data_IF_651906098617
#
_entry.id   IF_651906098617
#
_cell.length_a   1.000
_cell.length_b   1.000
_cell.length_c   1.000
_cell.angle_alpha   90.00
_cell.angle_beta   90.00
_cell.angle_gamma   90.00
#
_symmetry.space_group_name_H-M   'P 1'
#
loop_
_entity.id
_entity.type
_entity.pdbx_description
1 polymer ?
#
# COMPACT_ATOMS: atom_id res chain seq x y z
N UNK A 1 11.48 16.10 -15.25
CA UNK A 1 11.03 15.21 -16.31
C UNK A 1 10.04 14.43 -16.83
N UNK A 2 9.27 14.73 -17.90
CA UNK A 2 7.50 14.01 -17.91
C UNK A 2 7.91 13.34 -19.06
N UNK A 3 7.13 12.52 -18.73
CA UNK A 3 6.68 10.92 -19.87
C UNK A 3 6.91 11.76 -21.51
N UNK A 4 5.92 13.21 -21.51
CA UNK A 4 5.84 13.85 -22.63
C UNK A 4 7.54 14.26 -23.05
N UNK A 5 8.65 14.93 -22.48
CA UNK A 5 10.07 15.45 -22.75
C UNK A 5 11.06 14.33 -22.81
N UNK A 6 10.37 13.45 -22.55
CA UNK A 6 11.13 11.80 -22.91
C UNK A 6 11.22 11.57 -24.22
N UNK A 7 10.37 11.90 -24.53
CA UNK A 7 9.27 11.25 -26.59
C UNK A 7 9.94 12.52 -27.10
N UNK A 8 9.32 13.78 -26.99
CA UNK A 8 9.50 14.81 -27.61
C UNK A 8 10.78 15.61 -27.70
N UNK A 9 11.50 16.24 -26.41
CA UNK A 9 12.24 16.65 -26.23
C UNK A 9 13.71 15.37 -26.42
N UNK A 10 14.33 14.18 -25.71
CA UNK A 10 15.21 13.54 -25.25
C UNK A 10 14.85 12.80 -26.65
N UNK A 11 14.21 12.46 -27.35
CA UNK A 11 13.87 11.26 -28.61
C UNK A 11 14.05 10.11 -28.26
N UNK A 12 13.52 9.87 -27.43
CA UNK A 12 13.45 8.27 -27.23
C UNK A 12 12.37 7.89 -27.78
N UNK A 13 12.47 6.23 -28.34
CA UNK A 13 11.59 6.20 -29.17
C UNK A 13 10.15 5.49 -28.34
N UNK A 14 10.13 5.21 -27.15
CA UNK A 14 9.35 4.29 -26.22
C UNK A 14 9.69 4.65 -24.79
N UNK A 15 9.03 4.30 -23.86
CA UNK A 15 8.87 4.56 -22.38
C UNK A 15 8.22 3.63 -21.67
N UNK A 16 9.00 2.73 -20.76
CA UNK A 16 8.50 1.94 -19.75
C UNK A 16 8.10 2.51 -18.56
N UNK A 17 7.06 2.44 -18.19
CA UNK A 17 6.30 2.99 -17.03
C UNK A 17 6.39 1.27 -15.92
N UNK A 18 7.64 1.06 -14.89
CA UNK A 18 7.82 0.33 -13.80
C UNK A 18 7.66 0.92 -12.84
N UNK A 19 6.99 1.74 -12.30
CA UNK A 19 7.13 2.45 -11.02
C UNK A 19 7.21 1.62 -9.68
N UNK A 20 5.83 0.55 -9.90
CA UNK A 20 5.51 -0.11 -9.01
C UNK A 20 4.49 0.63 -8.23
N UNK A 21 4.19 0.41 -7.04
CA UNK A 21 2.46 0.93 -5.77
C UNK A 21 3.29 0.93 -4.59
N UNK A 22 3.87 2.17 -4.11
CA UNK A 22 4.90 2.52 -3.07
C UNK A 22 4.15 3.34 -2.51
N UNK A 23 2.64 4.25 -2.65
CA UNK A 23 2.11 5.14 -1.80
C UNK A 23 1.38 4.85 -1.17
N UNK A 24 1.49 4.38 0.09
CA UNK A 24 0.76 3.90 1.22
C UNK A 24 -0.77 4.70 1.51
N UNK A 25 -1.81 3.96 1.55
CA UNK A 25 -3.21 4.50 2.04
C UNK A 25 -3.41 4.47 3.05
N UNK A 26 -4.25 5.86 3.19
CA UNK A 26 -4.74 5.62 5.11
C UNK A 26 -6.21 6.12 4.86
N UNK A 27 -7.33 6.02 5.64
CA UNK A 27 -8.60 6.13 6.05
C UNK A 27 -8.95 7.46 5.70
N UNK A 28 -8.32 8.63 5.60
CA UNK A 28 -8.84 9.98 5.80
C UNK A 28 -9.78 10.07 7.07
N UNK A 29 -9.45 9.51 8.06
CA UNK A 29 -9.94 9.90 9.30
C UNK A 29 -9.40 11.39 10.10
N UNK A 30 -9.85 11.89 10.84
CA UNK A 30 -9.18 12.59 11.85
C UNK A 30 -7.92 12.59 12.73
N UNK A 31 -7.07 13.24 12.43
CA UNK A 31 -6.10 12.92 13.98
C UNK A 31 -5.11 11.78 12.89
N UNK A 32 -4.87 12.23 11.90
CA UNK A 32 -4.35 10.53 11.05
C UNK A 32 -2.74 11.47 10.80
N UNK A 33 -2.50 13.00 10.90
CA UNK A 33 -1.26 13.46 10.33
C UNK A 33 -0.95 13.72 12.00
N UNK A 34 -1.11 13.24 13.14
CA UNK A 34 -0.54 12.82 14.38
C UNK A 34 0.64 12.65 14.75
N UNK A 35 1.82 13.41 15.38
CA UNK A 35 2.94 12.20 15.55
C UNK A 35 2.72 11.21 16.12
N UNK A 36 3.21 9.83 15.79
CA UNK A 36 3.11 8.71 15.90
C UNK A 36 1.90 7.61 15.17
N UNK A 37 1.72 8.81 14.44
CA UNK A 37 1.06 8.10 12.98
C UNK A 37 2.48 7.52 12.07
N UNK A 38 1.94 5.98 11.61
CA UNK A 38 2.91 5.83 10.63
C UNK A 38 2.11 5.09 9.58
N UNK A 39 3.06 4.66 8.03
CA UNK A 39 2.34 3.83 7.23
C UNK A 39 3.37 2.96 7.81
N UNK A 40 2.85 1.51 7.18
CA UNK A 40 3.12 0.49 7.73
C UNK A 40 4.70 0.42 6.82
N UNK A 41 4.72 0.88 5.69
CA UNK A 41 5.91 0.77 4.94
C UNK A 41 7.47 1.66 5.45
N UNK A 42 6.86 2.85 5.95
CA UNK A 42 7.75 4.02 6.42
C UNK A 42 8.01 3.22 7.34
N UNK A 43 7.46 2.72 8.93
CA UNK A 43 7.99 1.93 9.94
C UNK A 43 8.98 0.55 9.55
N UNK A 44 8.18 -0.11 9.00
CA UNK A 44 9.27 -1.36 8.00
C UNK A 44 10.44 -0.85 7.85
N UNK A 45 10.72 0.46 6.96
CA UNK A 45 11.59 1.01 6.02
C UNK A 45 12.72 1.45 7.25
N UNK A 46 11.94 1.91 7.95
CA UNK A 46 13.05 2.85 9.25
C UNK A 46 13.51 2.09 10.00
N UNK A 47 12.68 0.75 10.70
CA UNK A 47 13.12 -0.35 11.32
C UNK A 47 13.90 -1.19 10.80
N UNK A 48 13.88 -1.96 9.68
CA UNK A 48 14.37 -3.00 9.19
C UNK A 48 15.59 -2.51 8.14
N UNK A 49 15.36 -1.67 7.00
CA UNK A 49 16.63 -1.46 6.45
C UNK A 49 17.39 -0.20 6.59
N UNK A 50 17.03 0.65 7.39
CA UNK A 50 17.58 1.35 7.92
C UNK A 50 18.34 1.56 9.73
N UNK A 51 17.59 0.14 9.85
CA UNK A 51 18.19 -0.21 11.08
C UNK A 51 17.98 0.26 11.97
N UNK A 52 16.70 0.61 12.61
CA UNK A 52 16.41 1.65 13.76
C UNK A 52 16.47 1.35 14.64
N UNK A 53 16.58 0.04 14.77
CA UNK A 53 16.25 -1.63 16.20
C UNK A 53 17.90 -1.29 16.74
N UNK A 54 18.64 -0.50 15.78
CA UNK A 54 20.46 -0.96 16.62
C UNK A 54 20.52 0.48 17.09
N UNK A 55 21.16 0.45 18.24
CA UNK A 55 21.47 1.70 19.37
C UNK A 55 22.34 2.51 18.70
N UNK A 56 22.96 1.98 17.82
CA UNK A 56 24.39 2.56 17.05
C UNK A 56 23.58 3.22 15.26
N UNK A 57 22.50 3.16 15.27
CA UNK A 57 21.49 3.71 14.43
C UNK A 57 21.45 5.41 14.10
N UNK A 58 21.51 6.09 13.34
CA UNK A 58 21.13 7.54 13.47
C UNK A 58 19.80 7.59 12.71
N UNK A 59 19.04 6.61 12.64
CA UNK A 59 17.01 6.37 11.98
C UNK A 59 16.61 6.73 13.09
N UNK A 60 16.08 7.76 13.11
CA UNK A 60 14.89 7.89 14.29
C UNK A 60 13.84 6.84 13.87
N UNK A 61 13.36 6.07 14.92
CA UNK A 61 11.87 5.99 15.59
C UNK A 61 11.18 5.80 16.71
N UNK A 62 10.34 6.00 16.60
CA UNK A 62 9.32 6.15 18.05
C UNK A 62 8.81 4.53 18.19
N UNK A 63 9.39 3.97 19.45
CA UNK A 63 9.06 3.18 20.12
C UNK A 63 8.43 3.24 21.35
N UNK A 64 6.42 3.07 20.59
CA UNK A 64 5.63 2.96 20.88
C UNK A 64 5.45 1.49 22.29
N UNK A 65 5.25 2.79 23.69
CA UNK A 65 4.13 1.45 24.10
C UNK A 65 3.23 0.28 24.30
N UNK A 66 2.19 1.03 23.61
CA UNK A 66 0.80 0.57 22.73
C UNK A 66 0.73 0.95 21.47
N UNK A 67 1.01 0.17 20.88
CA UNK A 67 0.69 -0.05 19.22
C UNK A 67 -0.33 -0.46 18.70
N UNK A 68 -1.25 0.34 17.70
CA UNK A 68 -2.04 -0.04 17.01
C UNK A 68 -1.64 -0.05 15.49
N UNK A 69 -2.01 -1.80 14.95
CA UNK A 69 -1.57 -1.61 13.52
C UNK A 69 -3.11 -2.14 12.66
N UNK A 70 -3.35 -0.76 12.19
CA UNK A 70 -5.03 -1.01 11.25
C UNK A 70 -4.13 -1.84 9.68
N UNK A 71 -5.25 -2.72 10.02
CA UNK A 71 -4.80 -3.82 8.64
C UNK A 71 -5.05 -5.55 9.16
N UNK A 72 -4.84 -6.00 8.28
CA UNK A 72 -4.68 -7.49 8.48
C UNK A 72 -4.34 -8.20 7.23
N UNK A 73 -3.36 -7.30 6.24
CA UNK A 73 -2.62 -8.34 5.60
C UNK A 73 -1.15 -8.66 6.12
N UNK A 74 -0.64 -9.28 5.17
CA UNK A 74 1.04 -9.84 5.30
C UNK A 74 1.64 -8.83 6.29
N UNK A 75 1.60 -7.38 5.38
CA UNK A 75 2.04 -6.19 5.74
C UNK A 75 1.75 -5.74 7.30
N UNK A 76 0.65 -6.14 7.82
CA UNK A 76 0.09 -5.79 9.51
C UNK A 76 0.72 -6.86 10.04
N UNK A 77 1.07 -8.29 9.92
CA UNK A 77 1.60 -8.99 10.92
C UNK A 77 3.05 -7.96 10.90
N UNK A 78 3.68 -8.24 9.46
CA UNK A 78 5.38 -7.68 9.37
C UNK A 78 5.52 -6.44 10.34
N UNK A 79 4.58 -5.44 10.53
CA UNK A 79 4.61 -4.39 11.18
C UNK A 79 4.30 -4.67 12.81
N UNK A 80 3.01 -5.19 12.65
CA UNK A 80 3.01 -5.77 14.38
C UNK A 80 4.08 -6.59 15.31
N UNK A 81 4.55 -7.44 14.00
CA UNK A 81 5.47 -8.55 14.62
C UNK A 81 7.03 -7.30 15.17
N UNK A 82 6.89 -6.60 13.96
CA UNK A 82 8.03 -5.58 14.59
C UNK A 82 8.30 -4.62 15.53
N UNK A 83 7.07 -4.04 16.03
CA UNK A 83 6.61 -3.16 16.82
C UNK A 83 6.73 -4.08 18.54
N UNK A 84 6.64 -5.35 18.34
CA UNK A 84 5.99 -6.38 19.33
C UNK A 84 7.92 -6.33 19.93
N UNK A 85 8.64 -6.49 18.80
CA UNK A 85 10.00 -6.79 19.37
C UNK A 85 10.64 -5.45 19.38
N UNK A 86 10.25 -4.58 19.04
CA UNK A 86 10.77 -3.16 19.97
C UNK A 86 10.29 -2.72 20.85
N UNK A 87 9.41 -3.72 21.59
CA UNK A 87 9.11 -3.84 22.89
C UNK A 87 7.71 -3.19 23.10
N UNK A 88 6.83 -2.95 22.23
CA UNK A 88 5.77 -2.39 22.61
C UNK A 88 4.66 -3.33 22.43
N UNK A 89 3.09 -3.43 23.74
CA UNK A 89 2.43 -4.03 23.90
C UNK A 89 1.80 -3.68 22.47
N UNK A 90 1.13 -4.79 21.45
CA UNK A 90 0.97 -4.72 19.77
C UNK A 90 -0.68 -5.08 19.61
N UNK A 91 -1.61 -4.50 18.96
CA UNK A 91 -2.79 -4.62 18.70
C UNK A 91 -3.00 -4.91 16.96
N UNK A 92 -3.43 -5.99 16.47
CA UNK A 92 -3.64 -5.53 15.15
C UNK A 92 -5.27 -5.11 15.10
N UNK A 93 -5.82 -3.81 14.57
CA UNK A 93 -7.10 -3.68 14.46
C UNK A 93 -7.82 -3.46 13.28
N UNK A 94 -8.58 -4.52 13.06
CA UNK A 94 -9.16 -4.87 11.85
C UNK A 94 -11.11 -4.96 11.62
N UNK A 95 -11.28 -4.65 10.67
CA UNK A 95 -12.68 -3.90 10.79
C UNK A 95 -13.72 -5.59 10.44
N UNK A 96 -12.84 -6.69 10.32
CA UNK A 96 -13.96 -7.69 9.69
C UNK A 96 -13.30 -9.27 10.48
N UNK A 97 -13.72 -10.34 10.70
CA UNK A 97 -13.31 -11.56 10.75
C UNK A 97 -11.98 -12.16 10.74
N UNK A 98 -11.77 -13.01 11.44
CA UNK A 98 -10.44 -13.80 10.97
C UNK A 98 -10.42 -14.50 9.61
N UNK A 99 -11.69 -15.36 9.46
CA UNK A 99 -11.46 -15.85 8.47
C UNK A 99 -11.84 -14.65 7.08
N UNK A 100 -11.91 -13.44 7.64
CA UNK A 100 -11.41 -12.67 6.07
C UNK A 100 -10.04 -11.85 6.27
N UNK A 101 -9.36 -12.06 7.20
CA UNK A 101 -7.48 -11.54 6.92
C UNK A 101 -7.15 -12.08 5.82
N UNK A 102 -6.75 -11.07 4.53
CA UNK A 102 -5.95 -11.53 3.66
C UNK A 102 -4.36 -12.03 3.86
N UNK A 103 -3.76 -11.52 5.57
CA UNK A 103 -2.89 -12.33 5.43
C UNK A 103 -2.63 -14.06 5.14
N UNK A 104 -1.24 -14.63 5.14
CA UNK A 104 -1.09 -16.12 5.15
C UNK A 104 -1.26 -16.46 6.42
N UNK A 105 -1.99 -17.78 6.22
CA UNK A 105 -2.47 -18.33 8.14
C UNK A 105 -1.18 -18.56 8.61
N UNK A 106 -0.22 -18.93 7.79
CA UNK A 106 0.87 -18.90 8.97
C UNK A 106 1.71 -17.73 9.89
N UNK A 107 1.80 -16.73 8.89
CA UNK A 107 1.45 -15.68 9.54
C UNK A 107 0.86 -15.07 10.51
N UNK A 108 -0.67 -15.25 10.62
CA UNK A 108 -1.50 -15.19 11.46
C UNK A 108 -1.11 -15.65 12.89
N UNK A 109 -0.83 -17.12 12.80
CA UNK A 109 -0.03 -18.22 13.93
C UNK A 109 0.75 -17.61 14.38
N UNK A 110 2.02 -17.09 13.67
CA UNK A 110 3.38 -16.43 13.78
C UNK A 110 3.12 -15.30 15.18
N UNK A 111 2.03 -14.28 14.39
CA UNK A 111 1.59 -13.36 14.97
C UNK A 111 1.05 -13.32 16.38
N UNK A 112 -0.09 -14.36 16.63
CA UNK A 112 -0.60 -14.82 17.66
C UNK A 112 0.12 -15.63 18.83
N UNK A 113 1.45 -16.47 18.24
CA UNK A 113 2.54 -17.00 19.09
C UNK A 113 3.45 -16.31 19.72
N UNK A 114 3.44 -14.98 18.78
CA UNK A 114 4.93 -13.94 19.35
C UNK A 114 3.85 -13.50 20.50
N UNK A 115 2.37 -13.40 20.78
CA UNK A 115 1.81 -12.16 21.61
C UNK A 115 1.20 -11.01 21.34
N UNK A 116 1.01 -11.27 20.16
CA UNK A 116 0.04 -9.94 19.03
C UNK A 116 -1.58 -10.25 19.82
N UNK A 117 -2.13 -9.17 20.23
CA UNK A 117 -3.41 -9.21 20.18
C UNK A 117 -4.70 -8.55 18.79
N UNK A 118 -5.33 -9.61 19.19
CA UNK A 118 -6.04 -9.28 17.56
C UNK A 118 -7.55 -8.42 17.91
N UNK A 119 -7.84 -6.81 17.91
CA UNK A 119 -8.98 -6.66 18.22
C UNK A 119 -9.97 -6.38 16.58
N UNK A 120 -10.28 -7.48 16.23
CA UNK A 120 -11.41 -7.85 15.21
C UNK A 120 -12.43 -7.19 15.32
N UNK A 121 -13.16 -6.96 13.98
CA UNK A 121 -14.89 -6.52 13.69
C UNK A 121 -14.55 -4.98 14.62
N UNK A 122 -13.45 -4.39 14.49
CA UNK A 122 -13.16 -3.05 14.78
C UNK A 122 -12.83 -2.27 13.59
N UNK A 123 -12.79 -0.97 13.93
CA UNK A 123 -12.50 0.12 12.79
C UNK A 123 -12.16 1.11 13.24
N UNK A 124 -11.40 1.96 13.00
CA UNK A 124 -10.73 3.41 13.88
C UNK A 124 -11.37 4.08 13.24
N UNK A 125 -12.16 5.43 13.38
CA UNK A 125 -12.65 6.38 13.16
C UNK A 125 -12.57 7.92 13.06
N UNK A 126 -11.63 8.19 14.41
CA UNK A 126 -10.96 9.15 14.97
C UNK A 126 -9.13 8.53 15.55
N UNK A 127 -8.19 9.21 15.36
CA UNK A 127 -6.85 9.02 16.36
C UNK A 127 -7.14 10.66 17.33
N UNK A 128 -6.55 10.37 18.57
CA UNK A 128 -6.90 11.55 19.32
C UNK A 128 -5.49 11.72 19.46
N UNK A 129 -5.27 13.09 19.53
CA UNK A 129 -4.18 13.70 19.54
C UNK A 129 -4.11 14.35 21.16
N UNK A 130 -2.70 14.62 21.73
CA UNK A 130 -2.46 15.55 23.30
C UNK A 130 -2.53 16.70 22.89
N UNK A 131 -2.06 17.69 23.81
CA UNK A 131 -1.91 19.20 23.33
C UNK A 131 -0.64 19.67 22.75
N UNK A 132 0.18 18.46 22.57
CA UNK A 132 1.69 18.24 21.59
C UNK A 132 1.50 18.22 20.23
N UNK A 133 0.05 17.03 19.82
CA UNK A 133 -0.34 16.80 19.07
C UNK A 133 0.46 15.38 18.31
N UNK A 134 0.70 14.84 19.62
CA UNK A 134 1.27 13.30 19.93
C UNK A 134 -0.42 12.26 19.98
N UNK A 135 0.19 11.19 19.37
CA UNK A 135 -1.01 9.72 19.75
C UNK A 135 -1.35 9.78 20.64
N UNK A 136 -2.85 10.20 21.23
CA UNK A 136 -3.03 9.42 22.94
C UNK A 136 -4.18 8.40 23.13
N UNK A 137 -4.17 7.92 22.06
CA UNK A 137 -5.49 7.32 21.92
C UNK A 137 -5.98 7.04 20.28
N UNK A 138 -6.75 6.14 20.01
CA UNK A 138 -7.74 5.99 18.91
C UNK A 138 -9.20 5.70 19.12
N UNK A 139 -9.90 6.49 18.51
CA UNK A 139 -11.96 6.26 18.61
C UNK A 139 -11.90 5.23 17.87
N UNK A 140 -12.72 3.73 17.98
CA UNK A 140 -13.31 3.10 17.30
C UNK A 140 -14.33 2.41 17.50
N UNK A 141 -15.17 2.09 16.31
CA UNK A 141 -16.62 1.11 16.41
C UNK A 141 -16.23 -0.67 16.19
N UNK A 142 -17.58 -1.16 16.73
CA UNK A 142 -17.64 -2.27 16.65
C UNK A 142 -18.42 -2.37 15.21
N UNK A 143 -17.85 -3.53 14.74
CA UNK A 143 -18.41 -4.02 13.31
C UNK A 143 -19.13 -5.37 13.30
N UNK A 144 -20.20 -5.32 12.71
CA UNK A 144 -20.79 -7.13 12.24
C UNK A 144 -20.64 -7.19 10.81
N UNK A 145 -20.81 -8.52 10.74
CA UNK A 145 -20.27 -8.76 9.25
C UNK A 145 -22.55 -8.83 8.23
N UNK A 146 -22.25 -8.09 7.19
CA UNK A 146 -23.61 -8.43 6.68
C UNK A 146 -23.30 -9.66 5.62
N UNK A 147 -24.00 -9.56 4.43
CA UNK A 147 -24.20 -10.61 3.57
C UNK A 147 -22.70 -10.44 2.63
N UNK A 148 -22.74 -11.89 2.14
CA UNK A 148 -21.81 -11.82 1.35
C UNK A 148 -22.01 -11.16 -0.22
N UNK A 149 -21.13 -10.70 -0.62
CA UNK A 149 -21.07 -10.00 -1.95
C UNK A 149 -21.08 -11.42 -3.15
N UNK A 150 -21.25 -11.00 -4.23
CA UNK A 150 -20.90 -11.62 -5.50
C UNK A 150 -19.60 -11.98 -5.37
N UNK A 151 -18.40 -11.66 -4.91
CA UNK A 151 -17.22 -12.66 -4.56
C UNK A 151 -16.83 -13.28 -3.35
N UNK A 152 -18.17 -13.74 -2.86
CA UNK A 152 -18.03 -14.45 -1.20
C UNK A 152 -17.70 -13.89 -0.30
N UNK A 153 -17.47 -12.32 -0.34
CA UNK A 153 -16.83 -11.50 1.14
C UNK A 153 -18.15 -10.81 1.83
N UNK A 154 -17.96 -10.80 2.71
CA UNK A 154 -18.74 -10.00 3.67
C UNK A 154 -18.73 -8.71 4.09
N UNK A 155 -19.75 -7.67 3.72
CA UNK A 155 -19.12 -6.58 3.96
C UNK A 155 -19.49 -6.29 5.52
N UNK A 156 -18.43 -5.69 6.22
CA UNK A 156 -18.37 -4.87 7.37
C UNK A 156 -19.35 -3.71 7.46
N UNK A 157 -20.04 -3.85 8.47
CA UNK A 157 -21.03 -3.21 9.12
C UNK A 157 -20.87 -2.03 10.26
N UNK A 158 -20.80 -1.26 10.33
CA UNK A 158 -21.13 -0.26 11.77
C UNK A 158 -21.96 -0.75 13.10
N UNK A 159 -22.05 -1.12 14.18
CA UNK A 159 -22.88 -1.55 15.02
C UNK A 159 -23.06 -0.40 16.01
N UNK A 160 -24.46 0.67 15.62
CA UNK A 160 -24.70 1.69 16.49
C UNK A 160 -24.57 1.67 17.70
N UNK A 161 -24.13 2.86 18.39
CA UNK A 161 -23.81 3.16 20.00
C UNK A 161 -22.94 2.40 19.97
N UNK A 162 -21.85 2.15 19.41
CA UNK A 162 -20.49 0.87 19.95
C UNK A 162 -19.34 1.68 20.04
N UNK A 163 -19.31 3.01 20.24
CA UNK A 163 -17.84 3.86 20.09
C UNK A 163 -17.11 3.07 21.58
N UNK A 164 -15.76 3.27 21.03
CA UNK A 164 -15.15 3.21 22.49
C UNK A 164 -13.43 3.61 21.95
N UNK A 165 -12.67 4.25 23.03
CA UNK A 165 -11.62 4.55 22.85
C UNK A 165 -10.28 3.51 23.45
N UNK A 166 -9.43 3.04 22.61
CA UNK A 166 -8.49 2.43 22.73
C UNK A 166 -7.46 3.10 23.44
N UNK A 167 -6.63 2.66 24.12
CA UNK A 167 -5.40 3.66 24.32
C UNK A 167 -4.19 3.08 23.99
N UNK A 168 -3.71 3.84 23.25
CA UNK A 168 -2.57 3.90 22.04
C UNK A 168 -1.62 4.79 21.96
N UNK A 169 -0.49 4.91 21.97
CA UNK A 169 0.61 5.85 21.61
C UNK A 169 1.25 5.92 19.94
N UNK A 170 0.62 5.22 19.87
CA UNK A 170 1.50 4.83 18.27
C UNK A 170 0.14 3.91 17.39
N UNK A 171 0.01 4.47 15.94
CA UNK A 171 -0.81 3.91 15.11
C UNK A 171 -0.14 3.55 13.27
N UNK A 172 -0.12 2.57 13.68
CA UNK A 172 0.38 2.01 12.26
C UNK A 172 -0.60 1.66 10.84
N UNK A 173 -0.69 2.83 9.87
CA UNK A 173 -1.59 2.33 8.91
C UNK A 173 -0.77 0.74 7.95
N UNK A 174 -2.16 0.19 7.66
CA UNK A 174 -1.31 -0.89 7.24
C UNK A 174 -2.37 -1.44 5.85
N UNK A 175 -2.90 -0.60 5.27
CA UNK A 175 -4.37 -0.52 4.52
C UNK A 175 -3.63 -1.19 3.20
N UNK A 176 -2.44 -1.47 2.45
CA UNK A 176 -1.91 -1.47 1.50
C UNK A 176 -1.63 -0.30 1.03
N UNK A 177 -1.06 -0.19 -0.40
CA UNK A 177 -0.28 0.60 -1.11
C UNK A 177 -1.15 0.64 -2.49
N UNK A 178 -0.89 2.12 -3.42
CA UNK A 178 -1.22 2.34 -4.61
C UNK A 178 -0.60 3.18 -5.35
N UNK A 179 -0.17 2.39 -6.51
CA UNK A 179 0.95 4.01 -7.88
C UNK A 179 0.59 5.21 -7.10
N UNK A 180 1.95 5.76 -7.40
CA UNK A 180 1.87 7.22 -7.83
C UNK A 180 1.41 8.07 -8.43
N UNK A 181 0.50 8.86 -8.41
CA UNK A 181 -0.60 9.47 -9.02
C UNK A 181 0.84 10.36 -10.05
N UNK A 182 1.31 10.96 -9.38
CA UNK A 182 2.21 11.62 -10.47
C UNK A 182 2.65 11.54 -11.71
N UNK A 183 2.98 10.73 -11.87
CA UNK A 183 3.38 9.96 -13.23
C UNK A 183 1.88 10.16 -13.94
N UNK A 184 0.69 9.79 -14.04
CA UNK A 184 -0.73 9.49 -14.43
C UNK A 184 -1.20 11.60 -14.14
N UNK A 185 -1.35 12.14 -13.32
CA UNK A 185 -1.58 13.64 -13.68
C UNK A 185 -0.75 14.14 -14.29
N UNK A 186 0.63 13.87 -14.79
CA UNK A 186 1.13 14.72 -15.55
C UNK A 186 1.64 14.25 -16.88
N UNK A 187 0.39 13.44 -17.04
CA UNK A 187 0.97 12.78 -18.51
C UNK A 187 -0.49 12.15 -19.27
N UNK A 188 -0.44 14.13 -20.36
CA UNK A 188 -1.98 13.75 -21.05
C UNK A 188 -1.86 12.29 -21.65
N UNK A 189 -3.43 12.01 -21.86
CA UNK A 189 -3.47 10.31 -22.72
C UNK A 189 -3.23 9.18 -21.85
N UNK A 190 -2.48 9.15 -20.65
CA UNK A 190 -2.37 7.77 -19.92
C UNK A 190 -3.33 7.80 -18.95
N UNK A 191 -4.45 6.79 -19.40
CA UNK A 191 -5.58 6.72 -18.55
C UNK A 191 -4.72 5.64 -17.25
N UNK A 192 -5.73 5.97 -16.09
CA UNK A 192 -5.67 5.09 -15.29
C UNK A 192 -7.33 4.45 -14.60
N UNK A 193 -7.46 3.32 -13.74
CA UNK A 193 -8.55 2.63 -13.49
C UNK A 193 -9.06 3.44 -12.23
N UNK A 194 -10.47 2.84 -11.76
CA UNK A 194 -10.91 3.27 -10.14
C UNK A 194 -9.97 3.12 -9.08
N UNK A 195 -8.85 2.13 -9.03
CA UNK A 195 -7.60 1.92 -8.20
C UNK A 195 -6.63 3.00 -8.28
N UNK A 196 -6.42 3.75 -9.27
CA UNK A 196 -5.27 4.54 -10.07
C UNK A 196 -4.27 3.63 -10.68
N UNK A 197 -4.37 2.41 -10.69
CA UNK A 197 -3.08 1.99 -11.40
C UNK A 197 -3.83 2.33 -13.15
N UNK A 198 -2.42 2.21 -13.71
CA UNK A 198 -2.12 2.85 -15.39
C UNK A 198 -2.96 1.77 -16.01
N UNK A 199 -3.49 1.87 -17.17
CA UNK A 199 -4.10 0.99 -17.70
C UNK A 199 -3.41 0.19 -19.19
N UNK A 200 -3.47 -0.97 -18.78
CA UNK A 200 -2.29 -1.18 -20.01
C UNK A 200 -2.56 -2.69 -20.60
N UNK A 201 -2.49 -2.68 -21.70
CA UNK A 201 -2.66 -4.26 -22.43
C UNK A 201 -1.94 -5.05 -21.88
N UNK A 202 -1.78 -6.59 -20.97
CA UNK A 202 -1.76 -7.48 -20.44
C UNK A 202 -0.39 -8.08 -21.45
N UNK A 203 -0.74 -8.33 -22.35
CA UNK A 203 -0.15 -9.36 -23.54
C UNK A 203 1.15 -8.38 -23.96
N UNK A 204 1.27 -7.12 -23.85
CA UNK A 204 2.17 -6.58 -24.25
C UNK A 204 2.63 -5.33 -23.39
N UNK A 205 1.83 -4.90 -22.38
CA UNK A 205 1.74 -3.41 -21.46
C UNK A 205 1.95 -2.49 -22.39
N UNK A 206 0.74 -1.96 -23.10
CA UNK A 206 0.75 -1.24 -24.14
C UNK A 206 -0.04 -0.07 -22.97
N UNK A 207 0.01 1.03 -23.26
CA UNK A 207 -0.88 2.15 -22.12
C UNK A 207 -1.28 2.66 -23.50
N UNK A 208 -2.41 3.46 -23.08
CA UNK A 208 -3.51 4.28 -23.96
C UNK A 208 -2.93 5.56 -24.39
N UNK A 209 -1.50 5.36 -23.89
CA UNK A 209 -0.38 6.74 -24.91
C UNK A 209 0.39 6.40 -25.41
N UNK A 210 0.46 6.65 -27.15
CA UNK A 210 1.11 5.89 -27.70
C UNK A 210 2.71 5.60 -27.40
N UNK A 211 3.70 5.40 -27.55
CA UNK A 211 5.08 4.55 -27.24
C UNK A 211 5.26 4.84 -25.60
N UNK A 212 3.96 4.45 -25.49
CA UNK A 212 4.21 4.18 -23.66
C UNK A 212 4.09 3.15 -23.13
N UNK A 213 4.62 2.30 -22.31
CA UNK A 213 4.13 0.86 -21.75
C UNK A 213 4.05 0.97 -20.25
N UNK A 214 3.19 -0.34 -19.87
CA UNK A 214 3.77 -0.16 -18.24
C UNK A 214 3.18 -1.60 -17.57
N UNK A 215 4.35 -2.05 -16.50
CA UNK A 215 3.77 -2.91 -16.37
C UNK A 215 4.25 -3.26 -14.87
N UNK A 216 3.97 -4.09 -13.85
CA UNK A 216 3.96 -4.54 -12.76
C UNK A 216 3.04 -4.07 -12.01
N UNK A 217 3.14 -3.80 -10.97
CA UNK A 217 2.45 -3.10 -9.69
C UNK A 217 1.86 -1.59 -9.64
N UNK A 218 2.27 -0.95 -10.48
CA UNK A 218 1.66 0.38 -11.78
C UNK A 218 0.47 0.12 -12.15
N UNK A 219 0.28 -1.11 -12.73
CA UNK A 219 -0.45 -2.14 -13.71
C UNK A 219 -1.76 -2.55 -12.96
N UNK A 220 -1.44 -3.43 -11.88
CA UNK A 220 -2.14 -4.43 -11.33
C UNK A 220 -2.28 -4.19 -9.80
N UNK A 221 -1.64 -3.42 -9.53
CA UNK A 221 -1.52 -3.15 -8.06
C UNK A 221 -0.37 -3.58 -7.34
N UNK A 222 -0.54 -3.67 -5.99
CA UNK A 222 0.35 -4.53 -5.06
C UNK A 222 0.44 -6.10 -5.22
N UNK A 223 1.28 -6.50 -6.24
CA UNK A 223 1.27 -8.19 -5.98
C UNK A 223 2.54 -9.33 -6.27
N UNK A 224 3.16 -10.07 -6.86
CA UNK A 224 4.51 -10.72 -7.08
C UNK A 224 5.43 -10.41 -7.73
N UNK A 225 7.11 -10.63 -7.20
CA UNK A 225 7.89 -10.28 -8.02
C UNK A 225 7.64 -10.96 -9.36
N UNK A 226 6.67 -12.23 -9.23
CA UNK A 226 6.77 -13.10 -10.78
C UNK A 226 6.03 -12.68 -11.39
N UNK A 227 5.02 -12.30 -10.67
CA UNK A 227 4.18 -11.33 -12.34
C UNK A 227 4.64 -10.01 -12.95
N UNK A 228 5.27 -9.35 -12.06
CA UNK A 228 6.02 -8.10 -12.12
C UNK A 228 7.39 -8.50 -13.18
N UNK A 229 7.98 -9.61 -13.16
CA UNK A 229 8.97 -9.69 -13.55
C UNK A 229 8.10 -10.04 -15.49
N UNK A 230 7.24 -10.99 -15.41
CA UNK A 230 6.23 -11.55 -16.39
C UNK A 230 5.54 -10.19 -17.74
N UNK A 231 5.33 -8.87 -16.69
CA UNK A 231 5.13 -7.77 -17.01
C UNK A 231 5.92 -6.89 -17.49
N UNK A 232 6.92 -6.95 -17.22
CA UNK A 232 8.26 -6.14 -17.40
C UNK A 232 8.62 -7.08 -18.96
N UNK A 233 8.68 -8.29 -19.16
CA UNK A 233 9.05 -8.99 -20.56
C UNK A 233 8.02 -8.88 -21.07
N UNK A 234 7.20 -9.03 -21.43
CA UNK A 234 5.95 -8.47 -21.95
C UNK A 234 6.01 -6.57 -22.63
N UNK A 235 6.26 -6.37 -21.40
CA UNK A 235 6.81 -4.66 -22.31
C UNK A 235 7.70 -4.67 -22.84
N UNK A 236 8.83 -5.33 -22.20
CA UNK A 236 9.96 -5.29 -23.34
C UNK A 236 10.09 -5.92 -24.81
N UNK A 237 8.96 -6.95 -25.25
CA UNK A 237 8.31 -7.16 -26.77
C UNK A 237 7.31 -6.19 -27.13
N UNK A 238 6.22 -5.54 -26.73
CA UNK A 238 5.54 -5.07 -27.28
C UNK A 238 6.58 -3.56 -27.47
N UNK A 239 7.44 -3.13 -26.69
CA UNK A 239 8.42 -2.33 -27.46
C UNK A 239 9.56 -2.54 -28.48
N UNK A 240 9.61 -3.50 -28.04
CA UNK A 240 11.01 -3.81 -29.25
C UNK A 240 9.97 -4.49 -30.92
N UNK A 241 9.05 -4.88 -30.62
CA UNK A 241 7.80 -4.96 -32.00
C UNK A 241 7.66 -3.14 -32.27
N UNK A 242 7.08 -2.28 -31.44
CA UNK A 242 6.55 -0.97 -31.72
C UNK A 242 7.83 -0.10 -32.25
N UNK A 243 8.80 -0.28 -31.64
CA UNK A 243 10.03 0.24 -32.30
C UNK A 243 10.48 -0.42 -33.87
N UNK A 244 10.71 -1.35 -34.02
CA UNK A 244 10.81 -1.96 -35.67
C UNK A 244 9.79 -1.60 -36.24
N UNK A 245 8.02 -1.62 -35.99
CA UNK A 245 7.35 -1.27 -37.08
C UNK A 245 7.83 0.10 -37.46
N UNK A 246 7.46 1.60 -36.03
CA UNK A 246 7.86 2.91 -36.81
C UNK A 246 9.16 3.21 -37.67
N UNK A 247 10.66 2.12 -37.41
CA UNK A 247 11.31 2.22 -38.27
C UNK A 247 11.59 1.31 -39.69
N UNK A 248 10.70 0.67 -39.53
CA UNK A 248 10.33 0.50 -40.98
C UNK A 248 9.17 1.65 -41.79
N UNK A 249 8.53 1.96 -41.55
CA UNK A 249 7.81 2.90 -41.78
C UNK A 249 8.40 4.24 -41.97
N UNK A 250 9.38 5.14 -41.31
CA UNK A 250 9.92 5.67 -42.01
C UNK A 250 10.95 5.30 -42.92
N UNK A 251 11.50 4.41 -43.20
CA UNK A 251 12.63 3.58 -44.12
C UNK A 251 11.69 3.95 -45.45
N UNK A 252 10.35 4.30 -45.54
CA UNK A 252 9.94 3.95 -47.07
C UNK A 252 8.60 5.81 -47.05
N UNK A 253 9.30 6.60 -46.38
CA UNK A 253 9.00 8.01 -47.07
C UNK A 253 10.49 8.31 -46.99
#
# INVERSE_FOLDING_TARGET
VTIDSLLEDEGFDAVFIGSGAGLPKFMGIPGENANGVFSANEYLTRSNLMKAFDENSNTPIMRGKKVAVVGGGNVAMDAARTALRLGAETHIVYRRSEEELPARVEEVHHAKEEGIIFDLLTNPTEILEDENGWVCGMKCVKMELGEPDASGRRRPVEIPDSEFTMDVDTVIMSLGTSPNPLISSTTEGLETNKWKCIVAEESNGQTTKEGVYAGGDAVTGAATVILAMEAGRAGAKGIDEYIKNNKIGRAHV
#
